data_IF_484570154632
#
_entry.id   IF_484570154632
#
_cell.length_a   1.000
_cell.length_b   1.000
_cell.length_c   1.000
_cell.angle_alpha   90.00
_cell.angle_beta   90.00
_cell.angle_gamma   90.00
#
_symmetry.space_group_name_H-M   'P 1'
#
loop_
_entity.id
_entity.type
_entity.pdbx_description
1 polymer ?
#
# COMPACT_ATOMS: atom_id res chain seq x y z
N UNK A 1 38.60 -10.34 0.14
CA UNK A 1 39.74 -11.10 0.43
C UNK A 1 39.94 -12.16 1.51
N UNK A 2 39.11 -13.37 1.38
CA UNK A 2 39.44 -14.02 2.50
C UNK A 2 39.36 -15.74 1.97
N UNK A 3 41.11 -15.99 1.51
CA UNK A 3 40.99 -17.63 1.17
C UNK A 3 41.35 -18.27 2.10
N UNK A 4 40.73 -18.93 3.16
CA UNK A 4 41.19 -19.69 3.97
C UNK A 4 40.67 -21.27 3.02
N UNK A 5 42.39 -22.16 2.89
CA UNK A 5 42.24 -22.98 2.09
C UNK A 5 41.93 -24.18 2.95
N UNK A 6 41.04 -24.45 2.72
CA UNK A 6 39.89 -25.78 3.06
C UNK A 6 40.66 -26.92 2.19
N UNK A 7 40.75 -28.30 2.63
CA UNK A 7 41.46 -29.18 2.09
C UNK A 7 39.94 -30.00 1.30
N UNK A 8 40.14 -29.77 0.05
CA UNK A 8 38.61 -30.25 -1.14
C UNK A 8 38.73 -31.69 -0.62
N UNK A 9 39.76 -32.28 0.05
CA UNK A 9 39.01 -33.76 0.08
C UNK A 9 38.22 -34.29 1.36
N UNK A 10 38.12 -33.42 2.40
CA UNK A 10 36.92 -33.61 3.46
C UNK A 10 35.68 -33.44 2.97
N UNK A 11 35.33 -32.30 2.11
CA UNK A 11 33.90 -31.94 1.74
C UNK A 11 33.17 -33.01 1.31
N UNK A 12 33.84 -33.95 0.24
CA UNK A 12 33.14 -35.04 -0.66
C UNK A 12 33.03 -36.23 0.35
N UNK A 13 33.79 -36.34 1.10
CA UNK A 13 33.45 -37.39 1.82
C UNK A 13 31.96 -37.71 2.48
N UNK A 14 31.27 -36.34 2.96
CA UNK A 14 29.79 -36.74 3.68
C UNK A 14 28.92 -36.18 2.90
N UNK A 15 29.35 -35.78 0.97
CA UNK A 15 28.02 -35.30 0.35
C UNK A 15 28.43 -36.29 -1.42
N UNK A 16 29.36 -36.40 -1.73
CA UNK A 16 29.41 -37.64 -2.83
C UNK A 16 29.58 -38.77 -2.41
N UNK A 17 31.14 -39.17 -1.76
CA UNK A 17 32.17 -40.28 -1.61
C UNK A 17 31.47 -41.34 -0.70
N UNK A 18 30.86 -40.70 0.58
CA UNK A 18 30.67 -41.71 1.17
C UNK A 18 31.40 -42.14 3.08
N UNK A 19 31.22 -42.03 3.98
CA UNK A 19 32.44 -42.46 5.04
C UNK A 19 31.95 -43.51 5.33
N UNK A 20 33.69 -44.38 5.35
CA UNK A 20 33.57 -45.75 5.00
C UNK A 20 33.93 -46.34 6.86
N UNK A 21 34.53 -45.14 7.99
CA UNK A 21 34.94 -45.46 9.28
C UNK A 21 34.15 -45.16 10.55
N UNK A 22 32.87 -45.26 10.57
CA UNK A 22 31.94 -44.63 11.14
C UNK A 22 32.63 -44.87 12.54
N UNK A 23 33.28 -45.90 13.25
CA UNK A 23 33.67 -45.94 14.33
C UNK A 23 35.08 -44.57 14.74
N UNK A 24 35.07 -43.95 13.87
CA UNK A 24 35.65 -42.72 14.51
C UNK A 24 35.70 -41.63 14.24
N UNK A 25 33.89 -41.77 13.91
CA UNK A 25 33.13 -40.42 13.15
C UNK A 25 33.63 -39.64 14.66
N UNK A 26 32.79 -39.58 15.81
CA UNK A 26 32.97 -38.56 16.90
C UNK A 26 34.41 -38.98 17.41
N UNK A 27 35.65 -38.97 17.04
CA UNK A 27 36.97 -38.58 17.42
C UNK A 27 37.55 -39.84 18.33
N UNK A 28 38.76 -40.35 18.13
CA UNK A 28 39.39 -41.30 19.13
C UNK A 28 39.46 -41.61 20.39
N UNK A 29 39.14 -42.84 21.34
CA UNK A 29 39.40 -42.46 22.91
C UNK A 29 40.61 -43.10 23.01
N UNK A 30 41.64 -41.73 23.25
CA UNK A 30 43.39 -42.04 23.43
C UNK A 30 43.70 -40.57 23.54
N UNK A 31 44.62 -40.59 23.62
CA UNK A 31 45.71 -39.21 24.02
C UNK A 31 45.58 -38.37 22.42
N UNK A 32 44.52 -37.91 21.15
CA UNK A 32 44.47 -37.23 20.32
C UNK A 32 42.96 -36.46 21.07
N UNK A 33 42.71 -36.61 22.23
CA UNK A 33 41.42 -35.65 22.54
C UNK A 33 41.19 -34.10 22.56
N UNK A 34 42.22 -33.66 21.99
CA UNK A 34 42.31 -32.04 22.05
C UNK A 34 42.04 -32.02 20.17
N UNK A 35 41.96 -32.81 19.62
CA UNK A 35 41.96 -32.47 17.86
C UNK A 35 40.04 -32.62 17.75
N UNK A 36 40.12 -31.49 16.82
CA UNK A 36 38.40 -31.59 16.37
C UNK A 36 38.84 -33.18 15.84
N UNK A 37 37.34 -33.47 16.21
CA UNK A 37 37.13 -35.15 15.76
C UNK A 37 36.01 -34.39 14.00
N UNK A 38 35.51 -35.55 13.11
CA UNK A 38 35.37 -35.12 11.27
C UNK A 38 33.88 -34.80 11.29
N UNK A 39 33.03 -34.90 12.42
CA UNK A 39 32.00 -34.55 12.78
C UNK A 39 31.82 -32.77 12.90
N UNK A 40 32.69 -32.13 13.90
CA UNK A 40 33.43 -30.74 14.44
C UNK A 40 34.09 -30.44 12.75
N UNK A 41 35.24 -30.92 12.29
CA UNK A 41 35.34 -30.24 11.04
C UNK A 41 34.31 -30.17 9.96
N UNK A 42 33.73 -31.26 9.76
CA UNK A 42 32.56 -31.05 8.57
C UNK A 42 31.49 -29.80 9.05
N UNK A 43 30.54 -29.64 10.55
CA UNK A 43 30.14 -28.83 10.68
C UNK A 43 30.57 -27.15 10.41
N UNK A 44 31.46 -26.89 10.53
CA UNK A 44 32.76 -25.80 9.99
C UNK A 44 32.50 -25.40 8.36
N UNK A 45 32.35 -26.77 7.62
CA UNK A 45 32.58 -26.54 6.46
C UNK A 45 31.73 -25.26 5.86
N UNK A 46 31.69 -24.54 4.82
CA UNK A 46 30.97 -24.08 4.35
C UNK A 46 29.62 -24.23 3.78
N UNK A 47 29.68 -25.55 3.18
CA UNK A 47 28.48 -26.38 2.42
C UNK A 47 27.85 -26.42 3.69
N UNK A 48 28.44 -27.40 4.74
CA UNK A 48 27.36 -27.69 5.60
C UNK A 48 26.61 -26.31 6.25
N UNK A 49 26.90 -25.39 6.57
CA UNK A 49 26.65 -24.31 7.07
C UNK A 49 25.74 -23.01 6.27
N UNK A 50 26.00 -23.10 4.26
CA UNK A 50 25.05 -23.02 3.71
C UNK A 50 24.17 -24.01 3.79
N UNK A 51 24.19 -25.22 3.35
CA UNK A 51 23.10 -26.09 3.70
C UNK A 51 22.11 -26.11 4.64
N UNK A 52 22.57 -25.57 6.00
CA UNK A 52 22.08 -24.95 7.22
C UNK A 52 20.79 -24.27 7.56
N UNK A 53 21.96 -23.40 6.78
CA UNK A 53 20.89 -21.60 6.08
C UNK A 53 20.25 -21.57 5.43
N UNK A 54 19.90 -22.89 4.52
CA UNK A 54 18.89 -23.13 3.23
C UNK A 54 17.61 -23.74 3.78
N UNK A 55 18.24 -24.40 4.89
CA UNK A 55 16.95 -25.57 5.65
C UNK A 55 16.24 -24.78 6.60
N UNK A 56 16.71 -23.55 7.45
CA UNK A 56 16.32 -22.97 8.14
C UNK A 56 15.29 -22.06 7.25
N UNK A 57 16.41 -21.29 6.52
CA UNK A 57 15.17 -20.23 5.77
C UNK A 57 14.02 -21.17 5.07
N UNK A 58 14.63 -22.72 4.49
CA UNK A 58 12.83 -23.26 4.42
C UNK A 58 12.09 -23.44 5.46
N UNK A 59 12.27 -23.84 6.47
CA UNK A 59 11.43 -23.76 7.65
C UNK A 59 10.82 -22.34 8.07
N UNK A 60 11.51 -21.73 8.04
CA UNK A 60 10.83 -19.74 8.33
C UNK A 60 9.62 -19.53 7.40
N UNK A 61 9.76 -20.01 5.69
CA UNK A 61 8.81 -20.06 5.10
C UNK A 61 7.82 -21.45 4.92
N UNK A 62 7.67 -22.24 5.98
CA UNK A 62 6.61 -22.71 6.21
C UNK A 62 5.57 -22.10 7.56
N UNK A 63 5.92 -21.46 8.00
CA UNK A 63 5.65 -20.33 8.95
C UNK A 63 5.20 -19.03 8.67
N UNK A 64 5.76 -18.49 8.01
CA UNK A 64 5.46 -17.24 7.25
C UNK A 64 5.01 -16.73 5.79
N UNK A 65 5.39 -18.26 5.06
CA UNK A 65 4.74 -18.07 3.81
C UNK A 65 6.25 -17.80 2.87
N UNK A 66 6.33 -18.45 1.55
CA UNK A 66 7.29 -17.93 0.81
C UNK A 66 7.06 -16.61 0.65
N UNK A 67 8.28 -16.00 -0.17
CA UNK A 67 8.59 -14.79 -0.49
C UNK A 67 7.79 -14.46 -1.21
N UNK A 68 7.03 -14.86 -2.19
CA UNK A 68 6.27 -14.75 -3.08
C UNK A 68 4.94 -14.49 -2.27
N UNK A 69 4.44 -15.04 -1.64
CA UNK A 69 3.12 -15.14 -0.51
C UNK A 69 3.06 -13.56 0.37
N UNK A 70 4.65 -13.38 0.82
CA UNK A 70 4.72 -12.39 1.50
C UNK A 70 4.77 -11.20 1.02
N UNK A 71 5.38 -10.80 -0.47
CA UNK A 71 5.36 -9.73 -1.14
C UNK A 71 3.57 -9.49 -1.89
N UNK A 72 3.05 -10.79 -1.99
CA UNK A 72 1.56 -10.75 -2.33
C UNK A 72 0.34 -10.05 -0.94
N UNK A 73 1.29 -10.37 0.14
CA UNK A 73 0.17 -9.99 1.41
C UNK A 73 0.21 -8.94 1.44
N UNK A 74 1.40 -7.99 1.42
CA UNK A 74 1.89 -6.61 1.56
C UNK A 74 1.41 -6.03 0.53
N UNK A 75 1.40 -6.28 -0.93
CA UNK A 75 1.12 -5.85 -2.25
C UNK A 75 -0.69 -5.13 -1.72
N UNK A 76 -1.34 -6.34 -1.32
CA UNK A 76 -2.68 -6.09 -1.26
C UNK A 76 -2.77 -5.49 0.41
N UNK A 77 -2.19 -5.28 1.16
CA UNK A 77 -2.39 -4.45 2.33
C UNK A 77 -2.05 -2.70 2.00
N UNK A 78 -1.24 -2.36 0.92
CA UNK A 78 -1.00 -1.25 0.38
C UNK A 78 -2.07 -1.11 -0.53
N UNK A 79 -2.88 -2.04 -1.56
CA UNK A 79 -3.96 -1.38 -1.99
C UNK A 79 -4.92 -1.09 -1.33
N UNK A 80 -5.56 -1.60 -0.41
CA UNK A 80 -6.31 -1.63 0.55
C UNK A 80 -6.09 -0.32 1.30
N UNK A 81 -5.30 0.14 1.76
CA UNK A 81 -4.76 1.61 2.26
C UNK A 81 -4.68 2.30 1.70
N UNK A 82 -4.49 2.81 0.00
CA UNK A 82 -4.67 3.65 -1.14
C UNK A 82 -6.28 3.81 -0.93
N UNK A 83 -6.98 2.62 -1.01
CA UNK A 83 -8.29 2.88 -1.29
C UNK A 83 -8.78 3.31 -0.05
N UNK A 84 -8.79 3.04 0.69
CA UNK A 84 -9.17 3.62 2.04
C UNK A 84 -9.22 5.24 2.15
N UNK A 85 -7.56 5.81 1.51
CA UNK A 85 -7.53 7.05 1.93
C UNK A 85 -7.73 8.33 0.56
N UNK A 86 -8.23 7.37 -0.80
CA UNK A 86 -8.63 7.96 -1.58
C UNK A 86 -10.50 8.21 -1.72
N UNK A 87 -11.02 6.54 -0.75
CA UNK A 87 -12.40 7.26 -0.30
C UNK A 87 -12.45 8.04 0.50
N UNK A 88 -11.40 8.14 1.59
CA UNK A 88 -11.31 9.08 2.43
C UNK A 88 -11.68 10.83 1.52
N UNK A 89 -10.96 11.08 0.82
CA UNK A 89 -10.84 12.24 -0.01
C UNK A 89 -12.41 12.39 -0.88
N UNK A 90 -12.38 11.07 -1.34
CA UNK A 90 -13.95 11.19 -1.89
C UNK A 90 -15.47 11.65 -1.16
N UNK A 91 -15.19 11.27 0.10
CA UNK A 91 -16.20 11.70 1.01
C UNK A 91 -16.18 13.30 1.72
N UNK A 92 -14.62 13.23 1.79
CA UNK A 92 -14.46 15.10 2.09
C UNK A 92 -15.32 15.49 0.77
N UNK A 93 -14.56 15.63 -0.39
CA UNK A 93 -15.46 15.98 -1.31
C UNK A 93 -17.50 16.15 -1.49
N UNK A 94 -18.01 14.95 -1.38
CA UNK A 94 -19.04 15.02 -1.27
C UNK A 94 -19.86 15.88 -0.02
N UNK A 95 -19.19 15.68 0.83
CA UNK A 95 -19.25 16.57 2.50
C UNK A 95 -19.47 17.81 1.80
N UNK A 96 -18.51 18.17 1.48
CA UNK A 96 -18.51 19.87 0.64
C UNK A 96 -19.28 20.62 0.02
N UNK A 97 -19.21 19.69 -1.18
CA UNK A 97 -20.47 19.30 -2.13
C UNK A 97 -21.54 19.71 -1.50
N UNK A 98 -22.24 19.06 -0.47
CA UNK A 98 -23.35 19.05 0.14
C UNK A 98 -24.01 20.22 0.98
N UNK A 99 -22.86 20.72 1.38
CA UNK A 99 -22.83 22.03 2.12
C UNK A 99 -22.79 23.38 1.21
N UNK A 100 -22.63 23.00 0.12
CA UNK A 100 -21.82 24.07 -0.24
C UNK A 100 -20.82 24.85 0.11
N UNK A 101 -19.98 24.73 0.36
CA UNK A 101 -19.00 25.09 0.72
C UNK A 101 -17.87 24.95 -0.15
N UNK A 102 -16.76 26.21 -0.01
CA UNK A 102 -16.08 26.52 -1.03
C UNK A 102 -14.59 25.11 -0.45
N UNK A 103 -14.16 24.37 -1.62
CA UNK A 103 -13.14 23.43 -1.59
C UNK A 103 -11.58 24.34 -0.98
N UNK A 104 -11.64 25.91 -1.72
CA UNK A 104 -10.00 25.74 -2.22
C UNK A 104 -10.50 27.53 -1.03
N UNK A 105 -8.87 27.64 -0.53
CA UNK A 105 -8.58 28.67 -0.20
C UNK A 105 -8.36 30.03 -0.93
N UNK A 106 -8.23 31.07 -0.74
CA UNK A 106 -7.49 32.28 -1.37
C UNK A 106 -5.86 31.92 -1.97
N UNK A 107 -5.45 31.40 -0.69
CA UNK A 107 -3.77 30.77 -0.72
C UNK A 107 -3.90 29.35 -0.12
N UNK A 108 -3.31 28.30 -0.89
CA UNK A 108 -3.22 26.89 -0.31
C UNK A 108 -1.70 26.50 0.09
N UNK A 109 -0.58 27.24 -0.08
CA UNK A 109 0.56 27.13 0.21
C UNK A 109 0.99 26.90 1.41
N UNK A 110 1.83 26.09 1.99
CA UNK A 110 2.22 25.83 2.87
C UNK A 110 2.29 26.82 4.35
N UNK A 111 2.70 28.17 4.36
CA UNK A 111 2.75 28.71 5.19
C UNK A 111 1.39 30.22 5.14
N UNK A 112 -0.02 29.49 4.59
CA UNK A 112 -0.90 29.68 4.53
C UNK A 112 -1.74 29.33 6.05
N UNK A 113 -2.39 30.53 6.85
CA UNK A 113 -3.00 30.11 7.37
C UNK A 113 -4.68 29.01 7.56
N UNK A 114 -4.88 29.16 6.58
CA UNK A 114 -6.26 28.50 5.86
C UNK A 114 -5.58 28.13 4.26
N UNK A 115 -5.68 26.52 4.28
CA UNK A 115 -5.32 26.06 3.21
C UNK A 115 -6.80 25.65 1.85
N UNK A 116 -7.65 25.91 2.86
CA UNK A 116 -9.06 26.11 2.27
C UNK A 116 -10.22 24.77 2.46
N UNK A 117 -11.09 24.61 2.86
CA UNK A 117 -12.16 23.42 3.58
C UNK A 117 -11.62 22.14 3.14
N UNK A 118 -10.89 21.98 2.23
CA UNK A 118 -10.86 20.38 1.92
C UNK A 118 -9.55 20.37 2.32
N UNK A 119 -8.31 20.59 2.30
CA UNK A 119 -7.17 20.84 2.87
C UNK A 119 -7.30 20.79 4.41
N UNK A 120 -8.02 21.39 4.75
CA UNK A 120 -8.19 21.93 6.56
C UNK A 120 -9.15 20.02 7.09
N UNK A 121 -10.19 20.06 6.38
CA UNK A 121 -10.29 18.95 6.69
C UNK A 121 -9.77 17.38 6.83
N UNK A 122 -8.87 17.40 5.65
CA UNK A 122 -7.67 16.51 5.77
C UNK A 122 -6.58 17.33 6.62
N UNK A 123 -6.54 17.87 7.39
CA UNK A 123 -5.79 18.35 8.15
C UNK A 123 -6.66 17.83 9.95
N UNK A 124 -8.22 17.90 10.16
CA UNK A 124 -8.64 17.62 10.85
C UNK A 124 -8.95 16.46 11.21
N UNK A 125 -8.85 15.63 9.92
CA UNK A 125 -8.92 13.58 10.09
C UNK A 125 -7.97 13.35 10.16
N UNK A 126 -6.19 14.27 9.81
CA UNK A 126 -5.08 13.68 10.10
C UNK A 126 -4.68 13.63 11.65
N UNK A 127 -5.50 14.35 12.38
CA UNK A 127 -5.09 14.27 13.88
C UNK A 127 -6.16 13.25 14.59
N UNK A 128 -7.38 12.40 14.29
CA UNK A 128 -7.64 11.22 14.61
C UNK A 128 -7.28 9.68 13.90
N UNK A 129 -6.71 9.82 12.71
CA UNK A 129 -6.76 8.98 12.34
C UNK A 129 -5.04 8.49 11.29
N UNK A 130 -4.72 8.14 12.13
CA UNK A 130 -2.80 7.56 12.02
C UNK A 130 -2.44 6.66 10.72
N UNK A 131 -3.23 6.22 10.37
CA UNK A 131 -3.14 5.85 8.76
C UNK A 131 -3.27 6.51 7.46
N UNK A 132 -4.55 7.52 7.74
CA UNK A 132 -4.59 8.92 6.80
C UNK A 132 -3.54 9.85 7.22
N UNK A 133 -3.30 10.05 8.49
CA UNK A 133 -2.09 10.68 8.69
C UNK A 133 -0.76 10.63 8.18
N UNK A 134 -0.45 9.50 7.99
CA UNK A 134 0.87 8.66 7.30
C UNK A 134 0.64 8.90 5.91
N UNK A 135 -0.35 8.70 5.14
CA UNK A 135 -0.33 9.00 3.98
C UNK A 135 -1.03 10.31 3.38
N UNK A 136 -1.78 11.28 3.95
CA UNK A 136 -1.17 12.73 4.26
C UNK A 136 0.04 13.53 4.00
N UNK A 137 0.56 12.87 4.54
CA UNK A 137 1.75 13.43 4.66
C UNK A 137 2.85 12.71 3.41
N UNK A 138 2.81 12.06 2.80
CA UNK A 138 3.19 11.87 1.67
C UNK A 138 3.48 12.51 0.82
N UNK A 139 4.71 12.66 -0.10
CA UNK A 139 4.84 13.49 -0.97
C UNK A 139 3.76 13.65 -2.27
N UNK A 140 3.32 12.49 -2.41
CA UNK A 140 2.21 12.52 -3.63
C UNK A 140 0.94 11.88 -2.55
N UNK A 141 0.45 13.10 -1.57
CA UNK A 141 -0.97 13.00 -1.20
C UNK A 141 -2.35 13.14 -1.42
N UNK A 142 -2.17 13.39 -2.81
CA UNK A 142 -3.56 14.08 -3.59
C UNK A 142 -4.42 14.77 -3.29
N UNK A 143 -3.97 15.34 -2.91
CA UNK A 143 -5.21 16.78 -2.28
C UNK A 143 -4.82 17.34 -3.32
N UNK A 144 -3.86 17.70 -4.55
CA UNK A 144 -3.55 18.92 -5.09
C UNK A 144 -5.11 19.55 -5.66
N UNK A 145 -4.99 20.75 -6.40
CA UNK A 145 -5.91 21.48 -6.78
C UNK A 145 -6.69 20.59 -8.36
N UNK A 146 -5.51 20.12 -8.55
CA UNK A 146 -6.13 19.39 -10.09
C UNK A 146 -6.68 18.20 -9.21
N UNK A 147 -6.75 17.43 -8.42
CA UNK A 147 -7.07 16.06 -7.84
C UNK A 147 -8.59 16.19 -7.55
N UNK A 148 -8.63 17.96 -6.61
CA UNK A 148 -9.52 17.91 -6.24
C UNK A 148 -10.71 18.46 -7.03
N UNK A 149 -10.25 19.29 -8.22
CA UNK A 149 -10.83 19.08 -9.66
C UNK A 149 -11.82 17.55 -10.17
N UNK A 150 -10.50 16.73 -10.26
CA UNK A 150 -10.89 15.47 -10.45
C UNK A 150 -11.82 14.56 -9.86
N UNK A 151 -12.23 14.85 -8.63
CA UNK A 151 -12.85 14.20 -7.49
C UNK A 151 -14.11 15.01 -7.87
N UNK A 152 -14.44 15.98 -8.12
CA UNK A 152 -15.34 17.03 -8.10
C UNK A 152 -16.44 16.36 -9.53
N UNK A 153 -15.46 16.26 -10.82
CA UNK A 153 -15.97 16.43 -11.67
C UNK A 153 -16.73 14.70 -11.76
N UNK A 154 -15.72 13.68 -10.80
CA UNK A 154 -15.95 12.22 -11.01
C UNK A 154 -17.51 12.61 -10.54
N UNK A 155 -17.53 13.10 -9.31
CA UNK A 155 -18.55 13.12 -8.29
C UNK A 155 -20.05 13.43 -9.56
N UNK A 156 -19.69 14.99 -10.01
CA UNK A 156 -20.61 15.63 -10.45
C UNK A 156 -21.22 14.45 -11.57
N UNK A 157 -20.18 13.40 -12.62
CA UNK A 157 -20.72 12.79 -13.88
C UNK A 157 -21.65 11.85 -13.19
N UNK A 158 -21.24 11.07 -11.99
CA UNK A 158 -22.24 9.85 -11.22
C UNK A 158 -23.36 10.62 -10.63
N UNK A 159 -23.44 11.64 -10.45
CA UNK A 159 -24.55 11.87 -9.59
C UNK A 159 -25.62 12.43 -10.95
N UNK A 160 -25.25 13.15 -12.47
CA UNK A 160 -25.61 13.20 -13.30
C UNK A 160 -26.47 11.88 -14.36
N UNK A 161 -25.56 11.39 -13.98
CA UNK A 161 -26.52 9.74 -14.90
C UNK A 161 -26.95 9.09 -13.96
N UNK A 162 -27.20 9.35 -12.31
CA UNK A 162 -27.88 8.59 -11.68
C UNK A 162 -29.14 9.66 -12.31
N UNK A 163 -29.32 10.90 -12.01
CA UNK A 163 -30.33 11.53 -12.26
C UNK A 163 -31.26 11.47 -13.47
N UNK A 164 -30.15 11.34 -14.80
CA UNK A 164 -31.03 11.19 -16.02
C UNK A 164 -31.40 9.62 -15.95
N UNK A 165 -30.98 8.68 -15.27
CA UNK A 165 -31.32 7.38 -15.21
C UNK A 165 -32.96 7.66 -14.36
N UNK A 166 -33.31 8.46 -13.06
CA UNK A 166 -34.14 8.65 -12.37
C UNK A 166 -35.09 9.25 -13.14
N UNK A 167 -34.51 10.17 -14.06
CA UNK A 167 -35.76 11.29 -14.73
C UNK A 167 -36.68 10.09 -15.98
N UNK A 168 -35.66 9.19 -16.91
CA UNK A 168 -36.20 8.71 -17.64
C UNK A 168 -36.58 7.25 -17.34
N UNK A 169 -36.84 6.69 -15.64
CA UNK A 169 -37.53 5.75 -15.27
C UNK A 169 -38.86 6.37 -15.05
N UNK A 170 -38.72 7.75 -14.95
CA UNK A 170 -40.30 8.40 -13.67
C UNK A 170 -41.16 8.30 -15.49
N UNK A 171 -39.85 9.14 -16.35
CA UNK A 171 -41.08 9.22 -17.69
C UNK A 171 -41.63 10.79 -17.68
N UNK A 172 -41.94 11.13 -16.72
CA UNK A 172 -42.65 12.82 -16.29
C UNK A 172 -41.88 13.42 -15.48
N UNK A 173 -41.24 14.86 -16.01
CA UNK A 173 -40.66 15.75 -15.56
C UNK A 173 -40.73 16.99 -15.79
N UNK A 174 -40.74 18.36 -14.86
CA UNK A 174 -40.72 19.48 -15.34
C UNK A 174 -39.20 19.62 -15.60
N UNK A 175 -39.32 20.74 -16.54
CA UNK A 175 -38.38 21.80 -16.29
C UNK A 175 -38.72 23.56 -16.19
N UNK A 176 -38.08 23.94 -14.95
CA UNK A 176 -38.08 25.38 -15.23
C UNK A 176 -36.79 26.05 -15.62
N UNK A 177 -36.96 27.12 -16.76
CA UNK A 177 -35.52 28.42 -17.09
C UNK A 177 -36.17 29.48 -16.72
N UNK A 178 -34.59 29.86 -15.44
CA UNK A 178 -34.61 31.42 -14.85
C UNK A 178 -33.80 31.60 -15.74
N UNK A 179 -34.01 33.44 -16.23
CA UNK A 179 -32.41 34.12 -16.86
C UNK A 179 -32.65 35.01 -16.02
N UNK A 180 -31.21 35.67 -15.88
CA UNK A 180 -30.98 36.74 -15.10
C UNK A 180 -29.56 37.37 -15.82
N UNK A 181 -29.72 38.75 -16.20
CA UNK A 181 -28.69 39.67 -16.75
C UNK A 181 -27.43 40.16 -15.40
N UNK A 182 -26.64 40.09 -15.82
CA UNK A 182 -25.65 40.39 -14.88
C UNK A 182 -24.90 40.88 -15.70
N UNK A 183 -24.65 42.67 -15.89
CA UNK A 183 -23.94 43.36 -16.23
C UNK A 183 -24.12 42.95 -18.00
N UNK A 184 -23.23 42.46 -18.74
CA UNK A 184 -23.24 42.61 -20.04
C UNK A 184 -23.32 40.88 -20.30
N UNK A 185 -23.62 40.01 -19.13
CA UNK A 185 -24.13 38.44 -19.45
C UNK A 185 -25.35 38.32 -19.30
N UNK A 186 -25.95 37.22 -20.04
CA UNK A 186 -27.24 37.02 -19.38
C UNK A 186 -26.88 35.56 -19.15
N UNK A 187 -27.19 34.88 -17.99
CA UNK A 187 -26.87 33.41 -17.15
C UNK A 187 -28.56 32.76 -17.24
N UNK A 188 -28.75 31.54 -17.50
CA UNK A 188 -29.69 31.01 -17.33
C UNK A 188 -29.48 30.05 -16.65
N UNK A 189 -30.29 29.72 -15.68
CA UNK A 189 -30.96 28.30 -14.67
C UNK A 189 -31.52 27.59 -15.21
N UNK A 190 -30.91 26.32 -15.43
CA UNK A 190 -31.95 25.36 -15.64
C UNK A 190 -32.48 24.09 -14.40
N UNK A 191 -33.52 24.01 -13.67
CA UNK A 191 -34.08 23.51 -12.93
C UNK A 191 -35.17 22.03 -13.16
N UNK A 192 -34.80 20.76 -13.58
CA UNK A 192 -35.12 19.79 -13.74
C UNK A 192 -36.14 19.36 -12.34
N UNK A 193 -37.14 19.01 -12.68
CA UNK A 193 -37.83 18.23 -11.22
C UNK A 193 -38.64 17.01 -11.35
N UNK A 194 -38.71 16.10 -10.81
CA UNK A 194 -38.99 15.14 -11.34
C UNK A 194 -39.62 14.40 -9.53
N UNK A 195 -40.49 13.26 -9.74
CA UNK A 195 -41.05 12.73 -8.41
C UNK A 195 -40.56 11.31 -8.24
N UNK A 196 -39.70 10.96 -7.65
CA UNK A 196 -39.62 9.50 -6.92
C UNK A 196 -40.40 8.64 -6.23
N UNK A 197 -40.81 8.06 -7.20
CA UNK A 197 -41.84 6.87 -6.37
C UNK A 197 -41.57 6.01 -5.43
#
# INVERSE_FOLDING_TARGET
NFTTSSNKNDENIFTKIGFKQWKKLSGSRGANKGNKNKLELHETTIHHITCMEKWMAFNDTKKTGTVLTQISSQHKLLVESNRMYIRTLSEITLFLCRQGLAFRGHNESIDSLNQGNFKETCNLLAKFYPEFAQKYKEKTNHTSHGIQNELISICANILRETIIKEVNEVGIFGIMCDEARCFKEEQMALCIRYCKG
#
